data_IF_549835078780
#
_entry.id   IF_549835078780
#
_cell.length_a   1.000
_cell.length_b   1.000
_cell.length_c   1.000
_cell.angle_alpha   90.00
_cell.angle_beta   90.00
_cell.angle_gamma   90.00
#
_symmetry.space_group_name_H-M   'P 1'
#
loop_
_entity.id
_entity.type
_entity.pdbx_description
1 polymer ?
#
# COMPACT_ATOMS: atom_id res chain seq x y z
N UNK A 1 8.42 -17.08 -41.75
CA UNK A 1 8.95 -17.36 -40.38
C UNK A 1 8.98 -15.52 -39.94
N UNK A 2 8.33 -15.76 -38.86
CA UNK A 2 7.87 -14.44 -37.80
C UNK A 2 9.88 -14.65 -37.15
N UNK A 3 10.23 -13.47 -37.47
CA UNK A 3 11.47 -12.84 -36.78
C UNK A 3 11.50 -12.85 -35.43
N UNK A 4 11.82 -13.39 -34.37
CA UNK A 4 11.84 -13.19 -33.03
C UNK A 4 12.99 -11.54 -33.27
N UNK A 5 11.73 -10.51 -33.16
CA UNK A 5 12.42 -9.16 -32.66
C UNK A 5 12.93 -9.36 -31.06
N UNK A 6 14.49 -9.66 -31.22
CA UNK A 6 14.90 -9.79 -30.12
C UNK A 6 14.33 -8.04 -28.91
N UNK A 7 14.13 -8.24 -27.99
CA UNK A 7 13.59 -7.10 -26.91
C UNK A 7 15.17 -6.91 -26.67
N UNK A 8 15.57 -6.05 -27.08
CA UNK A 8 16.89 -5.03 -26.79
C UNK A 8 17.04 -5.18 -25.27
N UNK A 9 17.78 -5.09 -24.31
CA UNK A 9 18.12 -4.85 -22.73
C UNK A 9 17.71 -3.33 -22.29
N UNK A 10 16.78 -3.64 -21.80
CA UNK A 10 16.34 -2.35 -20.94
C UNK A 10 16.93 -0.88 -20.60
N UNK A 11 17.16 -0.46 -20.87
CA UNK A 11 18.55 1.17 -20.41
C UNK A 11 17.89 2.46 -19.64
N UNK A 12 18.79 3.23 -18.82
CA UNK A 12 18.52 4.39 -18.88
C UNK A 12 17.14 4.44 -18.05
N UNK A 13 16.63 5.34 -17.61
CA UNK A 13 14.95 5.51 -17.22
C UNK A 13 13.95 4.09 -17.41
N UNK A 14 13.86 3.22 -18.22
CA UNK A 14 13.18 2.45 -18.20
C UNK A 14 13.48 1.09 -17.45
N UNK A 15 14.78 1.03 -17.47
CA UNK A 15 15.09 0.08 -16.63
C UNK A 15 15.17 0.39 -15.09
N UNK A 16 15.27 1.77 -14.64
CA UNK A 16 15.41 2.28 -13.11
C UNK A 16 13.83 2.40 -12.77
N UNK A 17 12.84 2.12 -13.98
CA UNK A 17 11.28 2.15 -13.64
C UNK A 17 11.21 0.59 -12.88
N UNK A 18 12.31 -0.21 -13.10
CA UNK A 18 11.67 -1.86 -12.86
C UNK A 18 12.52 -2.29 -12.11
N UNK A 19 13.08 -1.05 -11.47
CA UNK A 19 13.71 -1.91 -10.30
C UNK A 19 13.48 -1.14 -8.68
N UNK A 20 13.89 -1.70 -7.63
CA UNK A 20 13.76 -1.16 -6.37
C UNK A 20 12.03 -1.40 -5.67
N UNK A 21 11.61 -2.46 -6.25
CA UNK A 21 10.07 -2.71 -6.70
C UNK A 21 9.96 -3.75 -6.04
N UNK A 22 8.97 -4.55 -6.17
CA UNK A 22 8.10 -6.24 -6.19
C UNK A 22 8.14 -6.84 -7.59
N UNK A 23 7.56 -7.83 -7.41
CA UNK A 23 7.73 -8.72 -8.84
C UNK A 23 6.55 -8.37 -9.51
N UNK A 24 5.92 -7.38 -9.17
CA UNK A 24 4.95 -6.41 -10.45
C UNK A 24 5.51 -5.37 -10.86
N UNK A 25 6.76 -5.20 -10.68
CA UNK A 25 7.80 -4.12 -11.59
C UNK A 25 8.91 -4.71 -12.75
N UNK A 26 9.07 -6.12 -11.58
CA UNK A 26 10.08 -6.98 -13.22
C UNK A 26 9.72 -7.22 -14.37
N UNK A 27 10.60 -7.02 -15.39
CA UNK A 27 9.78 -7.24 -16.84
C UNK A 27 10.70 -9.25 -16.92
N UNK A 28 9.62 -9.65 -17.68
CA UNK A 28 10.13 -10.48 -18.75
C UNK A 28 10.38 -10.55 -19.81
N UNK A 29 11.29 -11.28 -20.36
CA UNK A 29 12.29 -11.25 -22.13
C UNK A 29 11.45 -10.61 -22.67
N UNK A 30 10.35 -10.73 -23.11
CA UNK A 30 9.00 -9.61 -23.67
C UNK A 30 9.54 -8.03 -22.96
N UNK A 31 10.12 -7.82 -22.33
CA UNK A 31 9.88 -6.26 -21.46
C UNK A 31 8.93 -5.72 -21.10
N UNK A 32 8.16 -7.00 -20.74
CA UNK A 32 6.69 -6.48 -20.59
C UNK A 32 6.87 -6.93 -18.44
N UNK A 33 5.90 -6.27 -17.44
CA UNK A 33 6.09 -7.21 -16.33
C UNK A 33 4.82 -8.40 -16.74
N UNK A 34 4.37 -8.46 -15.30
CA UNK A 34 3.49 -9.73 -15.04
C UNK A 34 2.18 -9.17 -15.76
N UNK A 35 1.59 -7.97 -15.69
CA UNK A 35 0.54 -7.64 -16.36
C UNK A 35 0.62 -6.89 -17.93
N UNK A 36 1.74 -7.29 -18.37
CA UNK A 36 1.32 -7.52 -19.61
C UNK A 36 2.20 -5.20 -19.81
N UNK A 37 2.44 -5.02 -18.88
CA UNK A 37 2.37 -3.60 -18.97
C UNK A 37 4.33 -3.24 -19.72
N UNK A 38 4.81 -2.39 -20.31
CA UNK A 38 6.34 -2.37 -20.43
C UNK A 38 6.61 -0.76 -19.60
N UNK A 39 7.80 -0.93 -19.11
CA UNK A 39 8.29 0.75 -18.23
C UNK A 39 8.22 1.75 -19.26
N UNK A 40 7.75 1.62 -20.68
CA UNK A 40 7.64 2.90 -21.79
C UNK A 40 6.72 3.20 -22.06
N UNK A 41 6.62 4.33 -22.10
CA UNK A 41 4.73 4.61 -23.23
C UNK A 41 5.09 4.16 -24.86
N UNK A 42 3.52 3.97 -24.84
CA UNK A 42 3.18 3.57 -26.06
C UNK A 42 2.54 4.63 -27.08
N UNK A 43 3.61 5.00 -27.84
CA UNK A 43 2.77 6.19 -28.67
C UNK A 43 1.68 6.03 -29.35
N UNK A 44 0.69 7.10 -29.55
CA UNK A 44 -0.84 6.88 -30.29
C UNK A 44 -1.68 5.96 -29.58
N UNK A 45 -0.89 5.62 -28.18
CA UNK A 45 -1.92 3.94 -27.83
C UNK A 45 -2.99 4.81 -27.21
N UNK A 46 -4.68 4.64 -27.50
CA UNK A 46 -5.30 4.74 -26.30
C UNK A 46 -5.14 3.84 -25.45
N UNK A 47 -4.91 5.08 -24.22
CA UNK A 47 -4.88 4.80 -22.78
C UNK A 47 -6.21 4.45 -22.00
N UNK A 48 -5.86 3.04 -21.71
CA UNK A 48 -6.89 2.57 -20.72
C UNK A 48 -6.40 1.96 -19.17
N UNK A 49 -6.38 3.16 -18.36
CA UNK A 49 -6.06 2.90 -17.03
C UNK A 49 -7.12 1.87 -16.38
N UNK A 50 -5.93 0.79 -15.68
CA UNK A 50 -6.28 0.03 -14.59
C UNK A 50 -5.77 0.48 -13.19
N UNK A 51 -6.66 0.01 -12.70
CA UNK A 51 -6.52 0.18 -10.86
C UNK A 51 -5.47 -0.60 -10.57
N UNK A 52 -4.69 -1.88 -11.10
CA UNK A 52 -3.76 -2.60 -10.90
C UNK A 52 -2.23 -2.34 -11.36
N UNK A 53 -2.40 -2.02 -12.85
CA UNK A 53 -1.09 -1.58 -13.12
C UNK A 53 -1.12 -0.58 -14.76
N UNK A 54 -0.55 0.03 -14.59
CA UNK A 54 -0.47 1.43 -15.95
C UNK A 54 0.48 1.65 -16.34
N UNK A 55 0.86 1.89 -17.82
CA UNK A 55 1.69 2.06 -19.06
C UNK A 55 1.90 3.24 -18.80
N UNK A 56 3.27 4.19 -18.57
CA UNK A 56 3.40 5.48 -18.11
C UNK A 56 2.98 6.18 -19.45
N UNK A 57 2.68 7.72 -19.20
CA UNK A 57 1.90 8.17 -20.24
C UNK A 57 3.48 9.23 -20.74
N UNK A 58 3.45 9.27 -21.99
CA UNK A 58 4.46 9.81 -22.40
C UNK A 58 4.88 11.70 -21.33
N UNK A 59 3.81 12.19 -20.90
CA UNK A 59 4.33 13.51 -19.86
C UNK A 59 5.26 13.21 -18.69
N UNK A 60 4.35 11.80 -18.16
CA UNK A 60 5.17 11.02 -16.87
C UNK A 60 6.73 10.09 -16.95
N UNK A 61 6.75 9.67 -17.99
CA UNK A 61 8.37 9.35 -18.61
C UNK A 61 9.50 10.25 -18.82
N UNK A 62 8.88 10.99 -19.72
CA UNK A 62 9.46 12.68 -19.90
C UNK A 62 9.94 13.48 -18.17
N UNK A 63 9.25 13.39 -17.47
CA UNK A 63 9.02 13.81 -16.34
C UNK A 63 10.31 12.94 -15.17
N UNK A 64 10.01 11.51 -15.42
CA UNK A 64 11.17 10.68 -14.83
C UNK A 64 12.65 10.62 -15.72
N UNK A 65 12.60 11.34 -17.18
CA UNK A 65 13.86 11.02 -17.40
C UNK A 65 14.34 12.46 -16.80
N UNK A 66 13.87 13.74 -16.91
CA UNK A 66 14.66 15.01 -16.77
C UNK A 66 14.83 14.58 -15.05
N UNK A 67 13.88 14.11 -13.94
CA UNK A 67 14.59 13.76 -13.02
C UNK A 67 15.49 12.86 -12.94
N UNK A 68 15.52 12.02 -13.61
CA UNK A 68 17.11 10.85 -13.87
C UNK A 68 18.32 11.87 -13.70
N UNK A 69 17.96 12.62 -15.25
CA UNK A 69 19.44 13.52 -15.25
C UNK A 69 19.44 14.74 -14.76
N UNK A 70 19.03 14.91 -13.80
CA UNK A 70 18.87 16.27 -13.02
C UNK A 70 19.67 15.39 -11.53
N UNK A 71 19.42 14.19 -11.13
CA UNK A 71 20.30 13.27 -10.28
C UNK A 71 21.78 13.03 -10.93
N UNK A 72 21.79 12.30 -12.03
CA UNK A 72 23.11 12.17 -12.70
C UNK A 72 24.06 13.20 -12.88
N UNK A 73 23.76 14.71 -13.17
CA UNK A 73 24.11 15.68 -13.32
C UNK A 73 24.75 16.31 -11.87
N UNK A 74 23.74 16.05 -11.03
CA UNK A 74 24.07 16.15 -9.31
C UNK A 74 23.74 17.44 -8.98
N UNK A 75 23.07 18.35 -9.58
CA UNK A 75 21.92 19.47 -9.66
C UNK A 75 20.91 18.71 -8.10
N UNK A 76 20.48 17.89 -8.61
CA UNK A 76 19.59 17.67 -7.43
C UNK A 76 19.52 16.11 -6.55
N UNK A 77 19.48 15.33 -5.40
CA UNK A 77 19.29 14.69 -4.68
C UNK A 77 18.06 14.06 -5.01
N UNK A 78 18.71 12.23 -4.56
CA UNK A 78 17.00 11.44 -4.65
C UNK A 78 16.39 12.35 -3.41
N UNK A 79 16.74 12.01 -2.33
CA UNK A 79 16.21 13.22 -1.29
C UNK A 79 15.44 14.22 -1.26
N UNK A 80 15.72 15.12 -2.10
CA UNK A 80 15.29 16.47 -2.65
C UNK A 80 13.79 16.40 -3.41
N UNK A 81 14.09 14.92 -4.90
CA UNK A 81 13.16 14.59 -5.41
C UNK A 81 12.02 14.56 -4.20
N UNK A 82 12.66 13.28 -3.90
CA UNK A 82 11.61 12.69 -2.45
C UNK A 82 10.46 13.57 -1.59
N UNK A 83 10.90 14.98 -1.35
CA UNK A 83 10.58 15.54 -0.45
C UNK A 83 9.96 16.76 -1.49
N UNK A 84 10.25 16.83 -2.52
CA UNK A 84 9.43 17.46 -3.70
C UNK A 84 8.06 16.76 -3.54
N UNK A 85 8.24 15.54 -4.08
CA UNK A 85 6.78 14.93 -4.10
C UNK A 85 6.38 14.59 -2.36
N UNK A 86 6.65 14.47 -1.43
CA UNK A 86 6.35 14.58 0.21
C UNK A 86 5.30 16.10 0.08
N UNK A 87 5.90 16.98 -0.18
CA UNK A 87 5.47 18.30 -0.06
C UNK A 87 4.27 18.40 -0.98
N UNK A 88 4.16 17.98 -2.33
CA UNK A 88 3.57 18.19 -3.21
C UNK A 88 1.95 16.90 -2.78
N UNK A 89 2.57 16.06 -2.45
CA UNK A 89 1.46 15.33 -1.53
C UNK A 89 0.23 15.89 -0.64
N UNK A 90 1.19 16.57 0.74
CA UNK A 90 0.42 17.25 1.27
C UNK A 90 -0.31 18.67 1.25
N UNK A 91 0.61 18.93 0.22
CA UNK A 91 -0.31 20.20 -0.59
C UNK A 91 -1.34 20.03 -1.35
N UNK A 92 -1.69 18.80 -1.93
CA UNK A 92 -2.36 18.49 -2.70
C UNK A 92 -4.03 18.10 -1.95
N UNK A 93 -3.97 16.91 -1.06
CA UNK A 93 -4.52 16.92 0.07
C UNK A 93 -5.01 17.62 1.50
N UNK A 94 -4.23 18.80 1.62
CA UNK A 94 -4.14 19.82 2.29
C UNK A 94 -4.25 19.09 3.97
N UNK A 95 -3.21 18.10 3.89
CA UNK A 95 -3.21 17.49 5.48
C UNK A 95 -2.73 18.50 6.29
N UNK A 96 -3.51 17.78 7.59
CA UNK A 96 -2.81 19.06 8.62
C UNK A 96 -1.28 18.55 9.16
N UNK A 97 -1.37 19.87 9.77
CA UNK A 97 0.53 20.09 10.36
C UNK A 97 0.42 18.73 11.68
N UNK A 98 1.77 18.72 11.51
CA UNK A 98 2.38 16.94 11.87
C UNK A 98 1.77 16.29 11.48
N UNK A 99 1.42 15.44 10.13
CA UNK A 99 0.94 15.07 9.32
C UNK A 99 2.27 14.30 8.27
N UNK A 100 2.81 13.35 8.27
CA UNK A 100 3.95 12.62 8.04
C UNK A 100 3.57 11.99 6.46
N UNK A 101 4.18 12.15 5.15
CA UNK A 101 4.03 11.18 4.07
C UNK A 101 5.70 10.31 4.00
N UNK A 102 4.94 9.10 3.75
CA UNK A 102 5.64 8.14 3.21
C UNK A 102 5.47 7.83 2.26
N UNK A 103 6.58 7.41 0.99
CA UNK A 103 6.89 6.68 -0.11
C UNK A 103 7.08 5.10 0.07
N UNK A 104 6.25 4.26 -0.83
CA UNK A 104 6.93 2.90 -0.18
C UNK A 104 6.90 2.39 -1.83
N UNK A 105 7.18 1.69 -2.32
CA UNK A 105 7.62 0.75 -3.69
C UNK A 105 5.84 0.87 -4.08
N UNK A 106 5.24 0.07 -3.13
CA UNK A 106 3.52 -0.52 -3.07
C UNK A 106 2.85 -0.18 -2.24
N UNK A 107 1.72 -0.26 -2.50
CA UNK A 107 0.52 -0.71 -1.37
C UNK A 107 0.59 -1.69 -0.82
N UNK A 108 1.19 -2.61 -0.95
CA UNK A 108 1.26 -3.58 0.30
C UNK A 108 2.45 -3.89 1.12
N UNK A 109 3.79 -3.24 0.35
CA UNK A 109 4.89 -2.65 0.88
C UNK A 109 4.66 -1.52 2.39
N UNK A 110 3.51 -0.47 2.23
CA UNK A 110 3.29 0.50 3.16
C UNK A 110 2.32 -0.14 4.21
N UNK A 111 1.77 -1.50 4.21
CA UNK A 111 1.32 -2.01 5.27
C UNK A 111 2.10 -2.76 6.37
N UNK A 112 3.84 -2.29 6.34
CA UNK A 112 4.97 -2.63 7.24
C UNK A 112 4.52 -1.56 7.97
N UNK A 113 4.15 -0.31 7.84
CA UNK A 113 4.23 0.84 8.17
C UNK A 113 3.15 0.77 9.70
N UNK A 114 2.03 0.55 9.61
CA UNK A 114 1.41 0.70 10.92
C UNK A 114 1.47 -0.61 11.49
N UNK A 115 1.79 -1.35 10.91
CA UNK A 115 2.36 -2.75 12.17
C UNK A 115 3.78 -2.25 12.77
N UNK A 116 4.77 -1.71 12.43
CA UNK A 116 6.02 -1.33 13.00
C UNK A 116 5.30 0.18 13.89
N UNK A 117 4.61 0.92 13.53
CA UNK A 117 4.34 2.02 14.39
C UNK A 117 3.35 1.35 16.04
N UNK A 118 2.28 0.13 15.39
CA UNK A 118 1.88 -0.17 16.32
C UNK A 118 2.70 -1.26 17.63
N UNK A 119 3.91 -1.92 16.69
CA UNK A 119 4.68 -2.37 17.94
C UNK A 119 5.58 -1.30 18.60
N UNK A 120 5.94 -0.29 17.91
CA UNK A 120 6.63 0.90 18.73
C UNK A 120 6.07 1.44 20.17
N UNK A 121 4.68 1.66 19.67
CA UNK A 121 3.67 2.30 20.65
C UNK A 121 3.09 1.43 21.47
N UNK A 122 3.23 0.05 21.20
CA UNK A 122 2.66 -0.91 22.39
C UNK A 122 3.31 -2.32 22.69
N UNK A 123 4.69 -1.57 23.09
CA UNK A 123 5.42 -2.55 23.35
C UNK A 123 5.56 -4.06 23.82
N UNK A 124 5.13 -4.39 22.06
CA UNK A 124 5.27 -6.23 22.18
C UNK A 124 3.98 -6.53 22.57
N UNK A 125 3.12 -6.04 22.72
CA UNK A 125 1.82 -6.29 22.82
C UNK A 125 0.88 -7.41 21.61
N UNK A 126 -0.03 -8.44 21.58
CA UNK A 126 -0.42 -8.82 20.90
C UNK A 126 -1.33 -7.82 19.24
N UNK A 127 -0.91 -8.05 18.66
CA UNK A 127 -1.09 -7.38 17.44
C UNK A 127 -2.47 -8.33 16.79
N UNK A 128 -3.16 -7.96 16.27
CA UNK A 128 -4.29 -7.90 15.56
C UNK A 128 -4.67 -7.36 14.39
N UNK A 129 -4.11 -7.37 12.91
CA UNK A 129 -4.50 -6.86 11.66
C UNK A 129 -5.72 -7.63 11.25
N UNK A 130 -7.00 -6.67 11.37
CA UNK A 130 -7.99 -6.72 10.89
C UNK A 130 -8.28 -6.07 9.13
N UNK A 131 -7.83 -7.07 8.70
CA UNK A 131 -7.98 -6.61 6.94
C UNK A 131 -9.72 -6.96 6.45
N UNK A 132 -10.09 -5.69 6.11
CA UNK A 132 -11.70 -5.74 5.48
C UNK A 132 -11.34 -5.83 3.92
N UNK A 133 -12.53 -6.06 3.34
CA UNK A 133 -12.62 -6.31 1.94
C UNK A 133 -11.59 -7.10 1.37
N UNK A 134 -11.43 -8.31 1.86
CA UNK A 134 -10.50 -9.60 1.42
C UNK A 134 -11.40 -9.54 -0.05
N UNK A 135 -10.25 -10.18 -0.79
CA UNK A 135 -10.25 -10.36 -2.03
C UNK A 135 -10.29 -9.13 -3.28
N UNK A 136 -10.96 -8.07 -2.76
CA UNK A 136 -11.19 -6.42 -3.07
C UNK A 136 -9.65 -5.84 -2.90
N UNK A 137 -9.03 -5.95 -2.42
CA UNK A 137 -7.58 -5.22 -1.95
C UNK A 137 -6.51 -5.90 -2.47
N UNK A 138 -5.36 -5.23 -1.97
CA UNK A 138 -4.01 -6.18 -2.31
C UNK A 138 -3.90 -7.54 -2.21
N UNK A 139 -3.45 -8.54 -3.41
CA UNK A 139 -3.49 -9.75 -3.04
C UNK A 139 -2.13 -10.12 -1.76
N UNK A 140 -1.10 -9.19 -2.00
CA UNK A 140 -0.05 -8.56 -0.36
C UNK A 140 -0.65 -8.61 0.74
N UNK A 141 -1.82 -7.80 0.66
CA UNK A 141 -2.24 -7.34 1.83
C UNK A 141 -2.09 -7.71 3.20
N UNK A 142 -2.55 -9.05 3.31
CA UNK A 142 -3.05 -10.14 4.25
C UNK A 142 -1.50 -10.76 5.20
N UNK A 143 -0.30 -10.76 4.11
CA UNK A 143 0.82 -11.04 4.20
C UNK A 143 1.57 -10.41 5.14
N UNK A 144 1.28 -9.23 4.41
CA UNK A 144 2.47 -7.97 4.99
C UNK A 144 1.75 -7.23 5.98
N UNK A 145 0.65 -7.25 6.16
CA UNK A 145 -0.03 -6.88 7.87
C UNK A 145 0.24 -7.88 8.59
N UNK A 146 0.59 -9.11 8.10
CA UNK A 146 1.29 -10.16 9.12
C UNK A 146 2.33 -10.16 9.45
N UNK A 147 3.21 -9.42 9.16
CA UNK A 147 4.53 -9.02 9.11
C UNK A 147 5.33 -10.02 8.24
N UNK A 148 4.95 -10.49 7.48
CA UNK A 148 5.65 -11.22 6.34
C UNK A 148 5.35 -10.95 4.62
N UNK A 149 6.95 -11.47 4.08
CA UNK A 149 6.96 -11.35 2.94
C UNK A 149 5.96 -11.59 1.70
N UNK A 150 5.32 -10.47 0.99
CA UNK A 150 4.18 -11.06 0.20
C UNK A 150 4.66 -11.17 -0.99
N UNK A 151 5.61 -10.90 -1.22
CA UNK A 151 6.29 -11.11 -3.12
C UNK A 151 7.58 -11.93 -2.96
N UNK A 152 8.01 -12.50 -3.82
CA UNK A 152 8.90 -13.46 -4.10
C UNK A 152 10.24 -12.31 -4.19
N UNK A 153 10.40 -10.74 -4.67
CA UNK A 153 11.51 -9.87 -4.84
C UNK A 153 10.85 -9.19 -3.97
N UNK A 154 11.84 -8.37 -3.60
CA UNK A 154 12.15 -7.54 -2.08
C UNK A 154 12.80 -6.17 -2.84
N UNK A 155 11.84 -4.93 -2.43
CA UNK A 155 12.92 -3.62 -3.13
C UNK A 155 14.51 -3.54 -3.05
N UNK A 156 14.76 -4.16 -1.84
CA UNK A 156 16.56 -4.01 -1.49
C UNK A 156 16.75 -5.61 -1.10
N UNK A 157 17.16 -6.47 -1.91
CA UNK A 157 17.45 -7.54 -1.50
C UNK A 157 18.94 -8.05 -1.16
N UNK A 158 18.90 -8.56 -0.25
CA UNK A 158 20.26 -8.91 0.50
C UNK A 158 21.09 -9.92 -0.28
N UNK A 159 22.27 -10.02 -0.26
CA UNK A 159 22.79 -11.41 -1.14
C UNK A 159 22.67 -12.70 -0.32
N UNK A 160 22.40 -13.63 -1.28
CA UNK A 160 21.66 -14.95 -1.12
C UNK A 160 20.45 -14.81 -0.81
N UNK A 161 20.04 -13.60 -0.19
CA UNK A 161 18.25 -13.79 -0.33
C UNK A 161 17.23 -14.61 -1.45
N UNK A 162 17.18 -15.68 -0.64
CA UNK A 162 16.09 -16.81 -1.84
C UNK A 162 14.99 -16.15 -2.12
N UNK A 163 14.42 -16.22 -3.16
CA UNK A 163 12.76 -15.98 -3.98
C UNK A 163 11.79 -16.66 -3.43
N UNK A 164 12.04 -17.75 -2.90
CA UNK A 164 10.93 -18.41 -1.74
C UNK A 164 11.16 -17.74 0.06
N UNK A 165 11.11 -16.49 -0.25
CA UNK A 165 10.61 -15.82 1.15
C UNK A 165 9.43 -15.59 1.36
N UNK A 166 8.26 -15.25 -0.02
CA UNK A 166 7.04 -15.23 0.04
C UNK A 166 6.25 -15.48 1.23
N UNK A 167 5.42 -15.41 2.03
CA UNK A 167 4.66 -15.97 3.61
C UNK A 167 5.91 -16.33 4.87
N UNK A 168 6.99 -16.31 4.47
CA UNK A 168 7.86 -16.00 5.67
C UNK A 168 8.04 -14.93 6.20
N UNK A 169 7.86 -15.42 7.81
CA UNK A 169 8.21 -14.27 8.87
C UNK A 169 9.00 -13.11 8.18
N UNK A 170 8.84 -11.83 8.32
CA UNK A 170 10.29 -11.13 8.41
C UNK A 170 10.73 -10.83 9.80
N UNK A 171 11.92 -10.49 10.00
CA UNK A 171 12.36 -10.64 11.18
C UNK A 171 11.90 -9.11 12.48
N UNK A 172 11.48 -9.57 13.30
CA UNK A 172 11.21 -8.34 14.20
C UNK A 172 9.45 -8.03 13.75
N UNK A 173 9.02 -8.36 12.55
CA UNK A 173 7.64 -7.71 12.45
C UNK A 173 6.58 -8.81 12.42
N UNK A 174 6.99 -10.43 12.50
CA UNK A 174 6.15 -10.81 12.06
C UNK A 174 5.14 -11.67 14.03
N UNK A 175 6.21 -11.82 14.34
CA UNK A 175 6.22 -11.84 16.19
C UNK A 175 5.02 -11.27 16.67
N UNK A 176 4.28 -12.64 17.35
CA UNK A 176 2.92 -11.82 18.16
C UNK A 176 2.05 -11.15 17.48
N UNK A 177 2.18 -11.12 15.86
CA UNK A 177 1.12 -10.65 14.85
C UNK A 177 -0.29 -11.83 14.69
N UNK A 178 -1.55 -11.66 14.25
CA UNK A 178 -2.32 -12.62 13.74
C UNK A 178 -3.35 -11.74 13.06
N UNK A 179 -3.58 -12.07 11.59
CA UNK A 179 -4.09 -11.18 10.64
C UNK A 179 -5.48 -12.23 10.46
N UNK A 180 -6.66 -11.15 10.98
CA UNK A 180 -8.03 -11.72 10.57
C UNK A 180 -8.40 -10.67 9.50
N UNK A 181 -9.48 -11.62 8.27
CA UNK A 181 -9.63 -11.03 6.92
C UNK A 181 -11.05 -11.53 7.47
N UNK A 182 -11.52 -10.37 6.45
CA UNK A 182 -13.32 -9.96 6.48
C UNK A 182 -13.28 -9.97 5.15
N UNK A 183 -14.33 -10.90 4.74
CA UNK A 183 -14.56 -11.10 2.96
C UNK A 183 -15.07 -9.65 2.65
N UNK A 184 -14.71 -9.38 1.60
CA UNK A 184 -15.80 -8.28 0.55
C UNK A 184 -17.18 -8.87 0.19
N UNK A 185 -17.38 -10.07 -0.10
CA UNK A 185 -18.21 -10.82 -0.45
C UNK A 185 -18.79 -11.90 -0.14
N UNK A 186 -20.25 -12.28 0.53
CA UNK A 186 -20.30 -13.52 0.29
C UNK A 186 -20.66 -14.65 -0.46
N UNK A 187 -19.56 -15.49 -0.34
CA UNK A 187 -19.64 -16.77 -1.27
C UNK A 187 -20.36 -17.81 -1.90
N UNK A 188 -21.88 -17.32 -0.92
CA UNK A 188 -23.10 -18.20 -1.16
C UNK A 188 -23.44 -17.09 -3.04
N UNK A 189 -24.18 -15.77 -1.97
CA UNK A 189 -24.34 -15.22 -3.26
C UNK A 189 -23.90 -13.75 -4.38
N UNK A 190 -22.82 -13.81 -4.10
CA UNK A 190 -21.75 -12.67 -3.92
C UNK A 190 -22.53 -11.08 -3.49
N UNK A 191 -23.08 -10.73 -2.85
CA UNK A 191 -23.48 -9.91 -1.97
C UNK A 191 -22.44 -9.42 -1.48
N UNK A 192 -22.22 -8.12 -1.21
CA UNK A 192 -21.71 -7.15 -0.63
C UNK A 192 -22.01 -7.25 1.17
N UNK A 193 -20.91 -7.91 1.66
CA UNK A 193 -20.73 -7.82 2.87
C UNK A 193 -20.54 -6.72 3.91
N UNK A 194 -21.28 -6.23 4.88
CA UNK A 194 -21.43 -5.62 5.95
C UNK A 194 -20.34 -6.02 6.74
N UNK A 195 -18.86 -5.16 6.54
CA UNK A 195 -17.65 -5.50 7.51
C UNK A 195 -17.84 -5.27 9.39
N UNK A 196 -19.01 -4.34 9.34
CA UNK A 196 -19.31 -3.50 10.44
C UNK A 196 -19.51 -4.38 11.77
N UNK A 197 -20.49 -5.56 11.70
CA UNK A 197 -20.23 -6.39 12.83
C UNK A 197 -19.17 -7.30 12.81
N UNK A 198 -18.56 -7.88 11.87
CA UNK A 198 -17.31 -8.91 11.99
C UNK A 198 -16.12 -7.54 12.78
N UNK A 199 -15.99 -6.21 12.03
CA UNK A 199 -14.83 -5.97 12.62
C UNK A 199 -15.41 -5.49 13.71
N UNK A 200 -16.25 -5.42 14.18
CA UNK A 200 -16.74 -5.20 15.86
C UNK A 200 -16.14 -5.92 16.93
N UNK A 201 -16.79 -7.14 15.93
CA UNK A 201 -16.45 -8.71 16.79
C UNK A 201 -15.24 -9.02 17.21
N UNK A 202 -14.57 -8.21 16.21
CA UNK A 202 -13.11 -8.46 16.09
C UNK A 202 -12.41 -7.32 17.51
N UNK A 203 -12.50 -6.56 17.31
CA UNK A 203 -11.96 -5.26 18.03
C UNK A 203 -12.30 -5.48 19.52
N UNK A 204 -13.75 -6.22 19.91
CA UNK A 204 -14.20 -6.45 21.54
C UNK A 204 -13.56 -7.72 21.68
N UNK A 205 -13.09 -8.82 20.57
CA UNK A 205 -12.33 -9.94 21.21
C UNK A 205 -11.21 -9.14 21.53
N UNK A 206 -10.36 -8.24 20.85
CA UNK A 206 -8.99 -8.16 21.27
C UNK A 206 -8.82 -6.91 22.27
N UNK A 207 -9.99 -6.27 22.76
CA UNK A 207 -10.29 -5.72 24.38
C UNK A 207 -10.11 -6.88 25.21
N UNK A 208 -10.97 -7.92 25.16
CA UNK A 208 -11.09 -9.11 25.67
C UNK A 208 -9.82 -9.53 26.07
N UNK A 209 -9.10 -9.89 25.05
CA UNK A 209 -7.76 -10.30 25.33
C UNK A 209 -6.74 -9.41 25.77
N UNK A 210 -6.71 -8.27 25.68
CA UNK A 210 -5.19 -7.16 25.67
C UNK A 210 -5.05 -7.17 24.60
N UNK A 211 -5.05 -7.31 23.28
CA UNK A 211 -4.43 -7.51 22.19
C UNK A 211 -4.90 -6.00 21.66
N UNK A 212 -4.05 -5.97 20.31
CA UNK A 212 -4.16 -4.63 20.16
C UNK A 212 -4.67 -4.57 18.70
N UNK A 213 -5.78 -3.97 18.50
CA UNK A 213 -6.51 -4.13 16.74
C UNK A 213 -5.78 -2.87 16.07
N UNK A 214 -5.60 -3.07 14.74
CA UNK A 214 -4.94 -2.58 13.69
C UNK A 214 -6.69 -3.04 12.19
N UNK A 215 -7.24 -1.58 12.32
CA UNK A 215 -8.13 -2.10 11.57
C UNK A 215 -7.84 -1.18 10.57
N UNK A 216 -8.16 -1.99 9.31
CA UNK A 216 -8.16 -1.62 8.32
C UNK A 216 -9.36 -1.34 7.44
N UNK A 217 -9.82 0.49 6.67
CA UNK A 217 -11.02 0.43 6.22
C UNK A 217 -10.86 0.79 5.14
N UNK A 218 -11.30 0.15 4.16
CA UNK A 218 -11.16 0.59 2.46
C UNK A 218 -12.22 1.41 1.93
N UNK A 219 -11.58 2.49 1.45
CA UNK A 219 -12.15 3.74 1.00
C UNK A 219 -12.16 3.44 -0.77
N UNK A 220 -12.75 2.62 -1.20
CA UNK A 220 -13.33 2.20 -2.93
C UNK A 220 -11.47 1.03 -3.15
N UNK A 221 -12.69 0.15 -3.11
CA UNK A 221 -12.07 -1.53 -3.51
C UNK A 221 -12.02 -1.29 -5.05
N UNK A 222 -11.34 -2.32 -5.51
CA UNK A 222 -11.57 -2.88 -6.80
C UNK A 222 -12.73 -2.19 -7.77
N UNK A 223 -13.96 -2.86 -6.81
CA UNK A 223 -15.54 -2.65 -7.43
C UNK A 223 -16.02 -1.19 -6.88
N UNK A 224 -15.56 -0.87 -6.09
CA UNK A 224 -15.92 0.50 -5.64
C UNK A 224 -16.85 0.37 -4.27
N UNK A 225 -16.18 -0.63 -3.44
CA UNK A 225 -17.02 -0.96 -1.99
C UNK A 225 -16.43 -0.18 -0.87
N UNK A 226 -17.06 0.81 -0.35
CA UNK A 226 -16.78 1.62 0.80
C UNK A 226 -17.17 1.52 1.88
N UNK A 227 -16.32 1.07 2.98
CA UNK A 227 -15.95 0.49 4.54
C UNK A 227 -16.18 2.11 5.32
N UNK A 228 -17.50 2.38 6.50
CA UNK A 228 -17.24 3.04 7.01
C UNK A 228 -16.32 3.05 8.40
N UNK A 229 -15.99 4.04 8.73
CA UNK A 229 -14.96 4.09 9.98
C UNK A 229 -15.72 3.47 11.06
N UNK A 230 -15.00 2.35 12.19
CA UNK A 230 -16.06 1.68 13.20
C UNK A 230 -16.58 3.07 14.46
N UNK A 231 -17.89 2.63 14.10
CA UNK A 231 -18.85 3.58 14.66
C UNK A 231 -18.88 3.59 16.85
N UNK A 232 -18.01 2.79 17.13
CA UNK A 232 -17.66 2.48 18.55
C UNK A 232 -16.85 3.13 19.49
N UNK A 233 -16.53 2.41 20.59
CA UNK A 233 -15.56 3.08 20.94
C UNK A 233 -14.17 3.16 20.90
N UNK A 234 -13.82 2.92 19.47
CA UNK A 234 -12.41 2.39 18.05
C UNK A 234 -12.23 3.97 18.61
N UNK A 235 -12.69 5.17 18.66
CA UNK A 235 -11.98 6.51 18.19
C UNK A 235 -11.38 6.58 20.14
N UNK A 236 -11.85 6.19 20.69
CA UNK A 236 -11.24 6.66 22.17
C UNK A 236 -10.05 5.44 22.18
N UNK A 237 -9.80 4.15 21.68
CA UNK A 237 -8.64 3.14 21.92
C UNK A 237 -7.64 4.26 21.37
N UNK A 238 -8.08 4.97 19.62
CA UNK A 238 -7.13 5.29 18.85
C UNK A 238 -6.71 6.45 19.51
N UNK A 239 -7.32 7.01 20.37
CA UNK A 239 -7.06 8.17 21.06
C UNK A 239 -5.76 7.96 22.13
N UNK A 240 -6.32 6.46 22.71
CA UNK A 240 -5.31 6.25 23.78
C UNK A 240 -3.96 4.90 23.32
N UNK A 241 -3.81 4.95 21.82
CA UNK A 241 -2.46 4.12 21.57
C UNK A 241 -2.84 2.77 22.09
N UNK A 242 -4.11 2.41 22.13
CA UNK A 242 -4.60 1.36 22.30
C UNK A 242 -5.40 0.28 21.18
N UNK A 243 -5.18 0.87 20.33
CA UNK A 243 -5.82 1.11 18.30
C UNK A 243 -5.49 1.39 17.31
N UNK A 244 -5.27 0.94 16.62
CA UNK A 244 -4.74 1.80 14.96
C UNK A 244 -6.31 1.69 14.04
N UNK A 245 -5.58 2.56 13.45
CA UNK A 245 -6.35 2.83 12.00
C UNK A 245 -5.46 2.63 10.94
N UNK A 246 -5.90 2.34 9.93
CA UNK A 246 -5.68 2.21 8.24
C UNK A 246 -6.61 2.60 7.40
N UNK A 247 -6.34 3.49 6.88
CA UNK A 247 -7.60 3.70 6.11
C UNK A 247 -6.90 3.43 4.39
N UNK A 248 -7.37 2.36 3.66
CA UNK A 248 -6.56 1.65 2.63
C UNK A 248 -7.75 2.79 0.95
N UNK A 249 -6.65 3.59 1.03
CA UNK A 249 -7.73 4.66 -0.17
C UNK A 249 -6.54 4.30 -1.44
N UNK A 250 -6.26 3.05 -1.67
CA UNK A 250 -5.55 3.07 -3.23
C UNK A 250 -5.72 3.26 -4.33
N UNK A 251 -6.72 3.46 -4.27
CA UNK A 251 -7.51 4.12 -6.16
C UNK A 251 -7.65 5.43 -5.84
N UNK A 252 -7.25 6.22 -4.77
CA UNK A 252 -7.98 7.91 -4.40
C UNK A 252 -9.38 8.42 -5.19
N UNK A 253 -10.11 7.47 -4.83
CA UNK A 253 -11.81 7.79 -5.15
C UNK A 253 -12.23 8.45 -3.67
N UNK A 254 -11.77 9.09 -3.33
CA UNK A 254 -12.56 9.60 -2.20
C UNK A 254 -12.11 11.42 -2.48
N UNK A 255 -12.95 12.13 -1.60
CA UNK A 255 -12.70 13.30 -1.90
C UNK A 255 -12.42 13.80 -0.58
N UNK A 256 -11.82 15.13 -0.65
CA UNK A 256 -10.63 15.87 0.37
C UNK A 256 -11.33 15.68 1.72
N UNK A 257 -12.60 15.96 1.74
CA UNK A 257 -12.79 16.24 3.18
C UNK A 257 -13.31 15.41 4.01
N UNK A 258 -13.40 13.84 2.90
CA UNK A 258 -13.23 12.45 3.85
C UNK A 258 -12.12 12.08 4.81
N UNK A 259 -10.82 12.71 3.74
CA UNK A 259 -9.44 12.30 3.84
C UNK A 259 -9.08 13.39 5.93
N UNK A 260 -9.59 14.46 6.01
CA UNK A 260 -9.88 15.43 7.02
C UNK A 260 -10.97 14.73 8.04
N UNK A 261 -12.17 14.00 7.59
CA UNK A 261 -13.32 13.52 8.50
C UNK A 261 -12.27 12.26 9.58
N UNK A 262 -11.96 11.49 8.48
CA UNK A 262 -11.14 10.47 9.36
C UNK A 262 -10.10 10.69 10.04
N UNK A 263 -8.99 11.61 9.92
CA UNK A 263 -8.02 12.36 10.44
C UNK A 263 -8.93 12.68 11.86
N UNK A 264 -9.29 13.48 11.47
CA UNK A 264 -9.87 14.63 12.96
C UNK A 264 -11.11 13.46 13.58
N UNK A 265 -11.68 12.19 13.10
CA UNK A 265 -12.14 11.35 14.38
C UNK A 265 -11.18 10.45 15.13
N UNK A 266 -9.89 10.43 14.68
CA UNK A 266 -8.55 9.63 15.49
C UNK A 266 -7.74 11.17 16.32
N UNK A 267 -7.93 12.01 15.96
CA UNK A 267 -7.66 12.77 16.63
C UNK A 267 -8.97 14.52 17.43
N UNK A 268 -9.20 13.93 17.91
CA UNK A 268 -10.37 14.86 18.53
C UNK A 268 -9.61 15.84 19.46
N UNK A 269 -9.21 17.52 18.59
CA UNK A 269 -9.17 18.51 19.24
C UNK A 269 -9.89 18.23 20.71
N UNK A 270 -8.48 18.58 21.46
CA UNK A 270 -8.79 18.90 23.00
C UNK A 270 -9.60 20.44 22.73
N UNK A 271 -10.93 20.27 23.24
CA UNK A 271 -12.07 21.02 24.19
C UNK A 271 -11.07 22.34 24.57
#
# INVERSE_FOLDING_TARGET
>A
MVGSVGVLPLVGVAAILTEGGDDRTTTNSKGVNKYHCRPQPIPDAVFRGSCTCNIPTESAYRAAEAAYQSIQDGDVSVGDIMEGVRSKIKSMYQVPAGTEVFLCPSGSDAEYIPLQIAKILTKGRKIVNIVTCDSEVGSGTLDAAGGKYFSPVVPLPEDGMDAKAMGQPLQGLAENVETVSIAARDMGDSSVVNAKDGVQEAVDKCAREGSVPIVHCVLGSKTGIVEPFPETNFGQMVSARDAFIVVDACQARFRREWLTDYLNKVNPKPY
#
